data_IF_296997773702
#
_entry.id   IF_296997773702
#
_cell.length_a   1.000
_cell.length_b   1.000
_cell.length_c   1.000
_cell.angle_alpha   90.00
_cell.angle_beta   90.00
_cell.angle_gamma   90.00
#
_symmetry.space_group_name_H-M   'P 1'
#
loop_
_entity.id
_entity.type
_entity.pdbx_description
1 polymer ?
#
# COMPACT_ATOMS: atom_id res chain seq x y z
N UNK A 1 -12.73 3.58 -9.80
CA UNK A 1 -12.30 1.95 -10.51
C UNK A 1 -10.55 2.82 -10.45
N UNK A 2 -9.96 1.68 -10.14
CA UNK A 2 -8.46 2.25 -9.83
C UNK A 2 -8.12 2.21 -11.90
N UNK A 3 -7.59 3.45 -12.22
CA UNK A 3 -7.21 4.03 -13.25
C UNK A 3 -5.80 3.73 -13.47
N UNK A 4 -5.03 4.03 -12.31
CA UNK A 4 -3.58 4.42 -12.44
C UNK A 4 -2.60 2.85 -11.63
N UNK A 5 -1.81 2.71 -12.07
CA UNK A 5 -0.91 1.70 -11.57
C UNK A 5 0.49 2.12 -11.56
N UNK A 6 1.13 2.67 -9.71
CA UNK A 6 2.58 2.11 -10.23
C UNK A 6 2.84 1.39 -9.43
N UNK A 7 4.49 0.97 -10.53
CA UNK A 7 5.15 -0.05 -10.40
C UNK A 7 6.55 0.04 -10.04
N UNK A 8 7.32 -0.62 -8.77
CA UNK A 8 8.67 -0.42 -8.26
C UNK A 8 9.62 -1.12 -10.11
N UNK A 9 10.43 -0.41 -10.87
CA UNK A 9 11.15 -1.28 -11.46
C UNK A 9 11.23 -2.89 -11.19
N UNK A 10 11.98 -2.79 -10.17
CA UNK A 10 12.21 -4.08 -9.54
C UNK A 10 11.38 -5.29 -9.40
N UNK A 11 9.59 -4.78 -9.29
CA UNK A 11 8.51 -6.32 -9.20
C UNK A 11 8.34 -6.24 -10.77
N UNK A 12 8.18 -5.01 -11.45
CA UNK A 12 7.59 -5.00 -12.88
C UNK A 12 7.61 -6.63 -13.49
N UNK A 13 8.59 -7.26 -13.35
CA UNK A 13 8.98 -8.99 -14.06
C UNK A 13 8.03 -10.00 -13.32
N UNK A 14 7.96 -9.37 -11.83
CA UNK A 14 7.05 -10.52 -11.16
C UNK A 14 6.19 -10.74 -10.87
N UNK A 15 5.71 -12.16 -10.74
CA UNK A 15 4.26 -13.04 -11.82
C UNK A 15 3.38 -12.57 -10.83
N UNK A 16 3.10 -11.89 -9.96
CA UNK A 16 2.18 -11.42 -9.10
C UNK A 16 1.92 -10.14 -9.29
N UNK A 17 2.76 -8.87 -9.88
CA UNK A 17 2.65 -7.72 -10.21
C UNK A 17 2.09 -7.84 -11.51
N UNK A 18 2.46 -8.84 -12.71
CA UNK A 18 2.09 -8.96 -13.81
C UNK A 18 0.53 -9.46 -14.12
N UNK A 19 0.32 -10.39 -13.07
CA UNK A 19 -1.47 -10.73 -13.09
C UNK A 19 -2.11 -9.43 -12.22
N UNK A 20 -2.00 -8.90 -11.66
CA UNK A 20 -2.40 -7.83 -11.04
C UNK A 20 -2.77 -6.94 -12.23
N UNK A 21 -1.75 -6.30 -12.87
CA UNK A 21 -1.52 -5.79 -14.07
C UNK A 21 -2.67 -6.17 -15.23
N UNK A 22 -2.44 -6.98 -15.27
CA UNK A 22 -3.32 -7.96 -16.47
C UNK A 22 -4.90 -7.97 -16.19
N UNK A 23 -4.82 -7.82 -14.80
CA UNK A 23 -6.31 -7.75 -14.34
C UNK A 23 -7.47 -6.79 -14.34
N UNK A 24 -6.49 -5.08 -14.19
CA UNK A 24 -6.37 -4.29 -14.55
C UNK A 24 -6.29 -3.18 -15.86
N UNK A 25 -6.89 -4.14 -16.76
CA UNK A 25 -6.60 -3.42 -18.45
C UNK A 25 -6.77 -2.18 -18.56
N UNK A 26 -8.01 -1.26 -18.15
CA UNK A 26 -8.10 -0.57 -18.01
C UNK A 26 -7.15 0.63 -17.08
N UNK A 27 -6.43 0.43 -16.68
CA UNK A 27 -5.44 1.37 -15.95
C UNK A 27 -3.96 1.48 -16.29
N UNK A 28 -3.47 2.97 -16.66
CA UNK A 28 -2.59 3.29 -17.13
C UNK A 28 -1.24 2.63 -15.98
N UNK A 29 0.16 2.04 -16.58
CA UNK A 29 0.90 1.48 -15.86
C UNK A 29 1.96 2.57 -15.69
N UNK A 30 2.64 3.04 -14.53
CA UNK A 30 3.71 3.92 -14.73
C UNK A 30 5.05 3.21 -13.45
N UNK A 31 6.13 3.22 -14.06
CA UNK A 31 7.20 2.72 -13.65
C UNK A 31 8.03 4.30 -12.60
N UNK A 32 8.27 3.73 -11.59
CA UNK A 32 8.97 4.48 -10.55
C UNK A 32 9.96 3.47 -9.45
N UNK A 33 10.80 3.80 -9.49
CA UNK A 33 12.09 3.60 -8.35
C UNK A 33 11.43 3.46 -6.92
N UNK A 34 10.81 4.07 -6.29
CA UNK A 34 10.72 4.13 -4.82
C UNK A 34 9.08 4.19 -4.58
N UNK A 35 8.49 3.41 -4.06
CA UNK A 35 6.94 3.77 -3.71
C UNK A 35 6.58 4.74 -2.69
N UNK A 36 8.06 5.17 -1.86
CA UNK A 36 7.72 6.09 -1.15
C UNK A 36 8.01 7.65 -1.74
N UNK A 37 8.42 7.52 -3.00
CA UNK A 37 8.44 8.69 -3.81
C UNK A 37 6.84 9.54 -4.24
N UNK A 38 5.76 8.70 -3.39
CA UNK A 38 5.05 9.08 -4.40
C UNK A 38 3.39 8.81 -2.91
N UNK A 39 3.62 7.43 -2.04
CA UNK A 39 3.21 6.87 -1.17
C UNK A 39 3.72 7.83 0.41
N UNK A 40 2.62 8.46 1.22
CA UNK A 40 2.93 9.46 2.23
C UNK A 40 3.73 10.53 1.89
N UNK A 41 3.10 11.41 0.76
CA UNK A 41 4.39 12.80 0.84
C UNK A 41 3.76 13.56 1.41
N UNK A 42 4.38 14.50 2.13
CA UNK A 42 4.31 15.82 2.84
C UNK A 42 2.94 16.62 1.87
N UNK A 43 2.04 17.29 2.86
CA UNK A 43 1.24 17.91 2.34
C UNK A 43 0.04 17.57 1.04
N UNK A 44 -0.05 16.47 1.10
CA UNK A 44 -1.39 15.42 0.40
C UNK A 44 -2.50 15.54 1.19
N UNK A 45 -3.69 16.03 0.54
CA UNK A 45 -4.83 15.87 1.20
C UNK A 45 -5.74 14.31 0.59
N UNK A 46 -5.98 13.52 1.82
CA UNK A 46 -6.30 12.45 1.83
C UNK A 46 -7.74 12.39 1.33
N UNK A 47 -8.61 13.31 1.70
CA UNK A 47 -10.25 13.40 0.46
C UNK A 47 -10.08 13.64 -1.33
N UNK A 48 -9.02 14.21 -1.28
CA UNK A 48 -8.48 14.27 -2.61
C UNK A 48 -8.04 13.03 -3.32
N UNK A 49 -7.27 12.16 -3.02
CA UNK A 49 -6.88 10.93 -2.51
C UNK A 49 -8.15 9.69 -2.88
N UNK A 50 -9.04 10.17 -2.04
CA UNK A 50 -10.34 8.69 -2.39
C UNK A 50 -10.93 9.23 -3.39
N UNK A 51 -10.65 10.52 -4.28
CA UNK A 51 -11.58 10.65 -4.94
C UNK A 51 -11.08 9.77 -6.40
N UNK A 52 -9.98 9.71 -6.63
CA UNK A 52 -9.45 8.55 -7.66
C UNK A 52 -7.80 8.13 -6.98
N UNK A 53 -8.16 6.86 -6.43
CA UNK A 53 -7.25 5.83 -5.61
C UNK A 53 -6.55 5.29 -6.91
N UNK A 54 -5.17 5.44 -6.52
CA UNK A 54 -3.95 4.57 -7.43
C UNK A 54 -3.53 3.55 -6.61
N UNK A 55 -3.25 2.34 -7.33
CA UNK A 55 -2.45 1.29 -6.98
C UNK A 55 -0.62 1.03 -6.91
N UNK A 56 0.04 0.89 -6.04
CA UNK A 56 1.24 0.64 -6.12
C UNK A 56 1.80 0.01 -5.75
N UNK A 57 2.34 -1.28 -6.84
CA UNK A 57 2.85 -2.18 -6.36
C UNK A 57 4.52 -2.03 -6.39
N UNK A 58 5.08 -2.90 -5.12
CA UNK A 58 6.23 -2.66 -4.61
C UNK A 58 6.90 -3.65 -3.58
N UNK A 59 8.29 -3.48 -3.67
CA UNK A 59 8.81 -4.65 -3.15
C UNK A 59 9.16 -4.22 -1.72
N UNK A 60 8.77 -5.14 -0.38
CA UNK A 60 8.95 -4.72 0.79
C UNK A 60 10.08 -5.51 1.21
N UNK A 61 11.36 -4.57 1.35
CA UNK A 61 12.85 -4.73 1.91
C UNK A 61 12.91 -4.62 3.24
N UNK A 62 12.01 -4.83 4.41
CA UNK A 62 12.26 -4.94 5.38
C UNK A 62 11.10 -4.95 6.59
N UNK A 63 11.10 -5.09 7.64
CA UNK A 63 9.93 -5.51 8.70
C UNK A 63 9.20 -5.89 7.96
N UNK A 64 9.87 -7.20 7.35
CA UNK A 64 8.29 -8.52 7.45
C UNK A 64 7.57 -8.88 8.37
N UNK A 65 8.23 -9.14 9.32
CA UNK A 65 6.94 -9.29 10.46
C UNK A 65 7.85 -8.57 11.96
N UNK A 66 6.99 -7.65 11.89
CA UNK A 66 6.94 -6.55 13.33
C UNK A 66 6.63 -7.09 15.18
N UNK A 67 6.87 -6.95 16.21
CA UNK A 67 6.27 -7.05 17.26
C UNK A 67 5.16 -6.38 17.19
N UNK A 68 4.05 -6.94 17.52
CA UNK A 68 2.76 -6.00 18.08
C UNK A 68 3.00 -5.16 19.11
N UNK A 69 2.09 -4.10 18.97
CA UNK A 69 2.54 -3.19 19.87
C UNK A 69 1.96 -3.38 21.15
N UNK A 70 1.85 -2.54 22.25
CA UNK A 70 1.96 -3.30 23.63
C UNK A 70 0.16 -3.10 23.53
N UNK A 71 -0.37 -3.86 24.53
CA UNK A 71 -1.76 -3.84 24.39
C UNK A 71 -2.50 -4.41 23.37
N UNK A 72 -2.08 -4.96 21.81
CA UNK A 72 -2.60 -5.20 21.14
C UNK A 72 -2.11 -6.84 20.20
N UNK A 73 -2.09 -7.42 21.48
CA UNK A 73 -1.25 -9.39 21.34
C UNK A 73 -2.11 -9.32 22.23
N UNK A 74 -2.67 -10.96 21.68
CA UNK A 74 -3.36 -12.12 22.67
C UNK A 74 -2.77 -12.06 23.71
N UNK A 75 -3.77 -13.45 24.67
CA UNK A 75 -2.60 -13.53 25.72
C UNK A 75 -1.08 -14.04 25.74
N UNK A 76 -0.61 -14.25 24.24
CA UNK A 76 0.65 -14.99 24.24
C UNK A 76 1.88 -13.54 24.76
N UNK A 77 2.90 -14.24 25.02
CA UNK A 77 3.64 -13.85 25.64
C UNK A 77 4.75 -12.99 24.58
N UNK A 78 4.91 -13.79 23.12
CA UNK A 78 4.94 -12.95 22.19
C UNK A 78 3.82 -12.57 21.26
N UNK A 79 3.56 -10.88 20.64
CA UNK A 79 3.07 -11.30 19.68
C UNK A 79 3.70 -10.54 18.67
N UNK A 80 3.29 -10.75 17.07
CA UNK A 80 3.64 -10.38 15.97
C UNK A 80 2.82 -9.99 15.02
N UNK A 81 2.90 -8.67 13.70
CA UNK A 81 1.97 -8.67 13.10
C UNK A 81 2.98 -8.83 11.47
N UNK A 82 2.35 -8.54 10.19
CA UNK A 82 3.10 -8.49 8.87
C UNK A 82 2.19 -7.69 8.17
N UNK A 83 2.52 -6.75 7.29
CA UNK A 83 1.72 -5.79 6.78
C UNK A 83 1.98 -6.09 5.25
N UNK A 84 1.30 -7.17 4.42
CA UNK A 84 1.09 -7.32 2.67
C UNK A 84 0.94 -6.48 2.52
N UNK A 85 -0.16 -4.84 2.84
CA UNK A 85 -0.80 -3.97 1.61
C UNK A 85 -0.83 -2.87 2.63
N UNK A 86 -0.11 -1.18 2.04
CA UNK A 86 -0.68 -0.39 3.10
C UNK A 86 -1.51 0.47 2.50
N UNK A 87 -2.29 1.45 3.28
CA UNK A 87 -4.02 1.82 3.63
C UNK A 87 -4.98 0.66 2.94
N UNK A 88 -5.87 1.41 2.47
CA UNK A 88 -6.92 0.44 2.57
C UNK A 88 -8.14 1.48 1.56
N UNK A 89 -8.99 0.46 0.54
CA UNK A 89 -9.72 0.82 -0.23
C UNK A 89 -10.99 1.45 0.47
N UNK A 90 -11.40 1.65 1.76
CA UNK A 90 -12.61 2.12 2.16
C UNK A 90 -12.26 3.61 2.71
N UNK A 91 -13.07 4.25 2.31
CA UNK A 91 -13.40 5.78 3.30
C UNK A 91 -13.97 5.53 4.43
N UNK A 92 -13.67 4.89 5.74
CA UNK A 92 -14.33 4.72 7.07
C UNK A 92 -14.13 6.31 7.02
N UNK A 93 -15.25 7.31 8.01
CA UNK A 93 -15.29 8.11 8.56
C UNK A 93 -14.25 8.48 10.05
N UNK A 94 -13.63 6.95 10.83
CA UNK A 94 -13.43 6.50 11.57
C UNK A 94 -11.66 5.96 11.43
N UNK A 95 -11.03 6.23 10.46
CA UNK A 95 -9.90 5.27 9.52
C UNK A 95 -9.01 6.25 10.13
N UNK A 96 -8.44 5.29 11.19
CA UNK A 96 -6.85 5.83 11.53
C UNK A 96 -6.02 6.11 10.52
N UNK A 97 -5.86 5.34 9.68
CA UNK A 97 -5.18 5.56 8.04
C UNK A 97 -4.90 6.61 7.14
N UNK A 98 -6.10 7.60 7.68
CA UNK A 98 -6.33 8.86 6.96
C UNK A 98 -5.13 10.07 7.64
N UNK A 99 -4.37 10.19 6.75
CA UNK A 99 -2.60 10.46 7.22
C UNK A 99 -2.01 10.16 7.92
N UNK A 100 -1.84 8.49 8.85
CA UNK A 100 -1.02 7.93 9.47
C UNK A 100 -0.55 7.03 8.33
N UNK A 101 0.85 6.73 8.27
CA UNK A 101 1.44 6.46 6.94
C UNK A 101 2.08 8.24 6.50
#
# INVERSE_FOLDING_TARGET
MIDSIFVEREVLDHPIAQKVIKRLKHADVFEIERYQEMFNKRQQNFRIQKQNPALILAKKHDNFVLPAPQGFGLAAQKNYYFSHMYNCIYDCRYCFLQGMY
#
